data_IF_859549425005
#
_entry.id   IF_859549425005
#
_cell.length_a   1.000
_cell.length_b   1.000
_cell.length_c   1.000
_cell.angle_alpha   90.00
_cell.angle_beta   90.00
_cell.angle_gamma   90.00
#
_symmetry.space_group_name_H-M   'P 1'
#
loop_
_entity.id
_entity.type
_entity.pdbx_description
1 polymer ?
#
# COMPACT_ATOMS: atom_id res chain seq x y z
N UNK A 1 61.03 1.15 4.98
CA UNK A 1 59.42 1.17 5.46
C UNK A 1 58.50 1.48 4.32
N UNK A 2 57.89 0.55 4.00
CA UNK A 2 57.10 0.93 2.22
C UNK A 2 55.96 0.80 3.08
N UNK A 3 55.47 2.16 2.69
CA UNK A 3 53.92 2.76 3.16
C UNK A 3 53.07 2.10 1.94
N UNK A 4 52.18 1.15 2.22
CA UNK A 4 51.50 0.64 1.25
C UNK A 4 50.44 1.23 0.83
N UNK A 5 50.16 1.80 -0.03
CA UNK A 5 49.39 2.78 -0.73
C UNK A 5 47.71 1.73 -1.00
N UNK A 6 46.91 1.62 0.06
CA UNK A 6 45.26 1.07 0.38
C UNK A 6 44.80 2.39 -0.43
N UNK A 7 44.35 1.93 -1.42
CA UNK A 7 43.25 2.16 -2.35
C UNK A 7 42.35 3.11 -1.81
N UNK A 8 41.65 3.86 -1.97
CA UNK A 8 41.11 4.52 -0.70
C UNK A 8 39.89 4.12 -1.78
N UNK A 9 38.61 3.34 -0.88
CA UNK A 9 37.41 3.45 -0.48
C UNK A 9 36.61 4.14 -1.03
N UNK A 10 36.19 4.51 -2.14
CA UNK A 10 34.55 5.24 -1.80
C UNK A 10 33.36 4.53 -1.47
N UNK A 11 32.69 5.09 -0.83
CA UNK A 11 31.25 4.48 -0.16
C UNK A 11 30.38 4.44 -1.14
N UNK A 12 29.20 3.20 -1.50
CA UNK A 12 28.25 3.34 -2.42
C UNK A 12 27.63 2.76 -1.76
N UNK A 13 26.01 3.32 -2.35
CA UNK A 13 24.83 3.18 -2.25
C UNK A 13 24.31 2.20 -2.67
N UNK A 14 23.70 1.00 -2.63
CA UNK A 14 22.81 0.43 -3.48
C UNK A 14 21.64 1.02 -3.42
N UNK A 15 21.10 0.44 -4.76
CA UNK A 15 19.90 0.95 -5.41
C UNK A 15 18.81 0.23 -4.45
N UNK A 16 17.47 0.76 -4.13
CA UNK A 16 16.64 0.84 -3.35
C UNK A 16 15.31 -0.32 -4.34
N UNK A 17 15.08 -1.31 -4.05
CA UNK A 17 13.84 -1.94 -4.63
C UNK A 17 13.17 -2.68 -3.77
N UNK A 18 12.78 -2.06 -2.40
CA UNK A 18 11.96 -2.33 -1.35
C UNK A 18 10.60 -2.16 -2.30
N UNK A 19 9.71 -2.99 -2.87
CA UNK A 19 8.23 -2.87 -3.25
C UNK A 19 7.60 -3.44 -2.76
N UNK A 20 6.81 -2.67 -1.76
CA UNK A 20 5.24 -3.12 -0.93
C UNK A 20 4.46 -2.56 -1.46
N UNK A 21 3.81 -3.27 -1.74
CA UNK A 21 2.59 -3.57 -2.48
C UNK A 21 0.96 -3.87 -1.78
N UNK A 22 0.27 -2.90 -1.34
CA UNK A 22 -1.06 -3.22 -1.05
C UNK A 22 -2.04 -2.50 -1.55
N UNK A 23 -3.38 -3.71 -1.79
CA UNK A 23 -4.59 -3.76 -2.63
C UNK A 23 -5.43 -2.98 -1.64
N UNK A 24 -5.93 -2.28 -1.80
CA UNK A 24 -7.59 -1.72 -1.29
C UNK A 24 -8.56 -1.73 -2.40
N UNK A 25 -10.00 -2.11 -1.49
CA UNK A 25 -10.93 -2.44 -2.28
C UNK A 25 -11.74 -1.75 -1.48
N UNK A 26 -13.04 -0.71 -2.16
CA UNK A 26 -13.62 -0.24 -1.31
C UNK A 26 -15.17 0.27 -2.24
N UNK A 27 -16.21 0.27 -1.70
CA UNK A 27 -17.54 0.34 -2.49
C UNK A 27 -17.74 2.18 -1.79
N UNK A 28 -18.21 2.70 -2.53
CA UNK A 28 -18.78 4.28 -2.23
C UNK A 28 -20.17 4.14 -3.20
N UNK A 29 -21.02 4.76 -1.56
CA UNK A 29 -22.39 4.91 -2.26
C UNK A 29 -22.94 6.48 -2.99
N UNK A 30 -23.01 6.39 -4.15
CA UNK A 30 -23.53 7.98 -4.52
C UNK A 30 -24.16 8.16 -4.28
N UNK A 31 -25.25 7.54 -4.65
CA UNK A 31 -26.84 8.21 -4.55
C UNK A 31 -27.59 6.82 -4.16
N UNK A 32 -29.21 7.08 -4.35
CA UNK A 32 -30.17 6.01 -3.81
C UNK A 32 -31.06 6.08 -5.38
N UNK A 33 -31.14 5.00 -6.00
CA UNK A 33 -31.74 4.80 -7.12
C UNK A 33 -31.20 5.33 -8.56
N UNK A 34 -31.59 4.95 -9.64
CA UNK A 34 -30.68 5.44 -10.89
C UNK A 34 -30.43 6.23 -11.25
N UNK A 35 -28.77 5.45 -12.18
CA UNK A 35 -27.73 7.13 -11.86
C UNK A 35 -27.22 6.91 -12.99
N UNK A 36 -27.03 7.71 -14.35
CA UNK A 36 -25.66 7.46 -15.39
C UNK A 36 -24.71 6.61 -14.89
N UNK A 37 -23.88 7.17 -13.74
CA UNK A 37 -22.53 7.18 -13.05
C UNK A 37 -21.54 8.19 -13.52
N UNK A 38 -20.50 8.08 -13.26
CA UNK A 38 -19.23 8.85 -13.96
C UNK A 38 -18.86 9.51 -15.13
N UNK A 39 -19.64 10.87 -15.49
CA UNK A 39 -19.23 11.35 -16.84
C UNK A 39 -18.43 10.76 -17.48
N UNK A 40 -17.16 11.17 -17.29
CA UNK A 40 -15.89 10.53 -18.12
C UNK A 40 -15.26 9.59 -17.47
N UNK A 41 -15.86 8.21 -16.80
CA UNK A 41 -15.35 6.85 -16.44
C UNK A 41 -14.28 7.23 -15.69
N UNK A 42 -13.21 6.73 -16.02
CA UNK A 42 -12.00 6.67 -15.09
C UNK A 42 -11.28 7.83 -14.80
N UNK A 43 -11.47 9.32 -15.58
CA UNK A 43 -10.90 10.36 -15.21
C UNK A 43 -11.86 11.33 -14.18
N UNK A 44 -13.24 10.66 -14.63
CA UNK A 44 -13.85 11.25 -12.80
C UNK A 44 -13.35 10.43 -11.96
N UNK A 45 -12.80 10.07 -11.52
CA UNK A 45 -12.60 8.74 -10.50
C UNK A 45 -10.85 9.42 -9.92
N UNK A 46 -11.14 9.89 -8.53
CA UNK A 46 -9.81 10.75 -8.22
C UNK A 46 -9.44 10.21 -6.78
N UNK A 47 -8.04 10.04 -7.02
CA UNK A 47 -7.27 9.55 -5.46
C UNK A 47 -6.92 10.70 -4.54
N UNK A 48 -7.27 11.34 -3.88
CA UNK A 48 -6.65 12.40 -3.34
C UNK A 48 -6.29 13.92 -4.40
N UNK A 49 -8.08 13.98 -5.06
CA UNK A 49 -7.64 14.84 -5.92
C UNK A 49 -7.08 14.17 -7.48
N UNK A 50 -6.18 13.70 -7.34
CA UNK A 50 -5.15 13.02 -8.65
C UNK A 50 -6.27 12.09 -9.27
N UNK A 51 -6.98 12.04 -10.71
CA UNK A 51 -7.62 11.89 -11.43
C UNK A 51 -6.91 10.38 -12.00
N UNK A 52 -7.84 9.45 -11.85
CA UNK A 52 -6.60 7.97 -12.66
C UNK A 52 -6.28 8.36 -13.74
N UNK A 53 -6.76 8.89 -14.64
CA UNK A 53 -6.51 9.01 -16.29
C UNK A 53 -6.52 10.97 -16.30
N UNK A 54 -5.42 11.15 -16.88
CA UNK A 54 -5.54 12.94 -17.63
C UNK A 54 -6.59 13.19 -18.64
N UNK A 55 -6.64 14.64 -19.01
CA UNK A 55 -7.73 14.65 -19.80
C UNK A 55 -7.42 13.71 -21.28
N UNK A 56 -5.72 13.78 -21.48
CA UNK A 56 -5.44 13.34 -22.65
C UNK A 56 -6.02 11.30 -22.55
N UNK A 57 -6.17 10.73 -21.61
CA UNK A 57 -6.18 9.44 -21.40
C UNK A 57 -4.76 9.00 -20.80
N UNK A 58 -3.55 9.48 -20.75
CA UNK A 58 -2.75 9.43 -20.03
C UNK A 58 -3.15 8.39 -18.70
N UNK A 59 -2.44 7.36 -18.21
CA UNK A 59 -2.61 6.92 -16.89
C UNK A 59 -1.94 7.84 -15.94
N UNK A 60 -2.31 8.16 -14.75
CA UNK A 60 -1.68 8.84 -13.71
C UNK A 60 -1.63 7.86 -12.53
N UNK A 61 -2.61 7.04 -12.45
CA UNK A 61 -2.19 6.44 -11.49
C UNK A 61 -3.20 4.75 -11.89
N UNK A 62 -1.54 3.46 -11.72
CA UNK A 62 -1.68 2.16 -12.46
C UNK A 62 -2.22 1.30 -11.42
N UNK A 63 -2.92 0.59 -11.90
CA UNK A 63 -3.71 -0.50 -11.18
C UNK A 63 -4.76 -0.40 -10.84
N UNK A 64 -5.90 0.81 -10.82
CA UNK A 64 -6.85 1.15 -10.66
C UNK A 64 -8.24 0.45 -11.66
N UNK A 65 -8.82 -0.01 -10.63
CA UNK A 65 -10.13 -0.75 -11.21
C UNK A 65 -11.24 -0.22 -10.46
N UNK A 66 -12.30 -0.03 -11.45
CA UNK A 66 -13.46 0.81 -11.09
C UNK A 66 -15.12 -0.28 -11.48
N UNK A 67 -15.70 -0.47 -10.69
CA UNK A 67 -17.06 -1.52 -11.31
C UNK A 67 -17.93 -0.49 -10.89
N UNK A 68 -18.88 0.35 -11.86
CA UNK A 68 -19.66 1.04 -11.26
C UNK A 68 -21.43 0.64 -11.79
N UNK A 69 -22.26 0.86 -10.68
CA UNK A 69 -23.39 0.31 -10.38
C UNK A 69 -24.61 1.22 -10.36
N UNK A 70 -25.00 1.43 -11.27
CA UNK A 70 -25.98 1.95 -11.75
C UNK A 70 -27.46 2.58 -10.77
N UNK A 71 -27.48 1.56 -9.81
CA UNK A 71 -28.62 1.69 -8.67
C UNK A 71 -30.01 1.25 -8.92
N UNK A 72 -30.36 0.54 -9.56
CA UNK A 72 -31.13 0.06 -10.57
C UNK A 72 -32.01 -1.10 -9.11
N UNK A 73 -33.21 -0.83 -9.79
CA UNK A 73 -34.03 -2.21 -8.53
C UNK A 73 -33.31 -3.22 -8.83
N UNK A 74 -33.19 -3.81 -10.10
CA UNK A 74 -32.76 -5.08 -10.07
C UNK A 74 -30.99 -4.85 -10.64
N UNK A 75 -30.08 -5.71 -9.90
CA UNK A 75 -29.17 -5.50 -10.25
C UNK A 75 -28.12 -6.82 -9.78
N UNK A 76 -27.23 -7.26 -10.12
CA UNK A 76 -26.57 -8.45 -9.82
C UNK A 76 -25.56 -8.31 -8.50
N UNK A 77 -25.17 -8.70 -7.58
CA UNK A 77 -24.63 -8.27 -6.21
C UNK A 77 -22.93 -8.03 -6.30
N UNK A 78 -22.70 -7.12 -6.03
CA UNK A 78 -21.04 -6.58 -6.38
C UNK A 78 -19.71 -7.93 -6.05
N UNK A 79 -19.23 -8.46 -6.80
CA UNK A 79 -18.36 -9.40 -6.91
C UNK A 79 -16.86 -8.67 -5.86
N UNK A 80 -15.91 -9.68 -5.08
CA UNK A 80 -14.62 -9.98 -4.87
C UNK A 80 -14.75 -8.72 -3.24
N UNK A 81 -15.82 -8.65 -2.63
CA UNK A 81 -16.18 -7.72 -1.30
C UNK A 81 -16.56 -8.89 -0.76
N UNK A 82 -16.18 -10.30 -0.12
CA UNK A 82 -16.61 -11.44 0.33
C UNK A 82 -16.07 -11.07 2.17
N UNK A 83 -15.29 -10.64 2.29
CA UNK A 83 -15.09 -9.82 3.09
C UNK A 83 -14.44 -8.36 3.47
N UNK A 84 -15.19 -7.91 4.63
CA UNK A 84 -14.40 -6.59 5.06
C UNK A 84 -13.65 -6.38 5.69
N UNK A 85 -12.56 -5.36 6.27
CA UNK A 85 -11.20 -5.48 6.98
C UNK A 85 -11.55 -4.09 7.26
N UNK A 86 -10.53 -3.63 8.40
CA UNK A 86 -10.16 -2.74 9.30
C UNK A 86 -9.14 -2.63 9.42
N UNK A 87 -8.25 -1.78 9.17
CA UNK A 87 -6.56 -2.10 9.74
C UNK A 87 -6.87 -0.80 11.04
N UNK A 88 -6.13 -0.74 12.31
CA UNK A 88 -5.57 -0.10 13.41
C UNK A 88 -3.76 0.04 13.36
N UNK A 89 -3.77 0.89 12.83
CA UNK A 89 -1.97 1.26 12.80
C UNK A 89 -1.60 1.64 14.43
N UNK A 90 -0.44 0.73 14.65
CA UNK A 90 -0.01 0.58 16.61
C UNK A 90 0.73 1.36 16.68
N UNK A 91 1.57 1.84 15.80
CA UNK A 91 2.61 2.73 15.95
C UNK A 91 3.93 2.28 16.96
N UNK A 92 3.70 1.03 17.26
CA UNK A 92 4.77 0.21 18.50
C UNK A 92 6.16 -0.58 17.73
N UNK A 93 7.02 0.16 17.75
CA UNK A 93 8.27 -0.54 17.73
C UNK A 93 7.89 -2.14 18.35
N UNK A 94 8.12 -3.25 17.20
CA UNK A 94 7.86 -5.03 18.04
C UNK A 94 9.75 -5.05 18.36
N UNK A 95 9.60 -5.57 19.54
CA UNK A 95 11.13 -5.95 20.71
C UNK A 95 10.72 -7.27 20.88
N UNK A 96 12.15 -7.85 21.01
CA UNK A 96 12.28 -9.35 21.48
C UNK A 96 11.78 -9.57 22.88
N UNK A 97 12.24 -8.67 23.55
CA UNK A 97 11.73 -9.00 24.96
C UNK A 97 10.79 -8.12 25.63
N UNK A 98 9.71 -7.24 24.76
CA UNK A 98 8.88 -6.73 25.09
C UNK A 98 7.43 -6.62 24.29
N UNK A 99 6.60 -7.61 25.00
CA UNK A 99 5.41 -8.02 24.00
C UNK A 99 4.48 -6.97 24.16
N UNK A 100 3.95 -7.26 22.85
CA UNK A 100 2.52 -5.74 22.27
C UNK A 100 1.45 -6.74 22.78
N UNK A 101 0.14 -6.93 23.53
CA UNK A 101 -0.82 -7.38 24.24
C UNK A 101 -2.03 -6.40 23.45
N UNK A 102 -2.99 -7.14 22.87
CA UNK A 102 -4.08 -6.03 21.91
C UNK A 102 -5.69 -7.20 22.24
N UNK A 103 -6.56 -6.91 22.96
CA UNK A 103 -7.92 -6.96 22.89
C UNK A 103 -8.22 -6.79 21.79
N UNK A 104 -8.92 -7.99 20.86
CA UNK A 104 -10.15 -7.63 19.90
C UNK A 104 -11.38 -8.23 20.46
N UNK A 105 -12.08 -7.44 20.57
CA UNK A 105 -13.80 -7.97 20.76
C UNK A 105 -15.01 -7.44 19.64
N UNK A 106 -14.68 -8.64 18.49
CA UNK A 106 -15.96 -8.53 17.93
C UNK A 106 -16.04 -9.86 17.78
N UNK A 107 -17.53 -9.97 17.52
CA UNK A 107 -18.40 -11.26 17.39
C UNK A 107 -18.07 -11.43 15.52
N UNK A 108 -17.75 -10.74 14.93
CA UNK A 108 -18.13 -11.00 13.51
C UNK A 108 -16.68 -10.68 12.58
N UNK A 109 -15.49 -11.32 13.85
CA UNK A 109 -14.25 -11.48 13.13
C UNK A 109 -14.03 -12.50 13.00
N UNK A 110 -13.27 -13.52 11.99
CA UNK A 110 -13.08 -14.46 11.66
C UNK A 110 -11.80 -14.74 10.81
N UNK A 111 -10.74 -13.22 10.57
CA UNK A 111 -9.20 -13.33 10.88
C UNK A 111 -8.79 -12.18 10.97
N UNK A 112 -7.53 -12.31 11.18
CA UNK A 112 -6.87 -11.02 11.62
C UNK A 112 -5.72 -11.24 10.64
N UNK A 113 -5.36 -9.53 9.93
CA UNK A 113 -4.26 -9.57 9.20
C UNK A 113 -3.04 -8.30 10.30
N UNK A 114 -1.95 -9.07 10.15
CA UNK A 114 -0.95 -8.18 10.65
C UNK A 114 0.27 -7.91 10.06
N UNK A 115 0.17 -6.13 9.78
CA UNK A 115 1.07 -5.88 9.03
C UNK A 115 2.08 -5.26 9.82
N UNK A 116 3.72 -5.59 9.73
CA UNK A 116 4.93 -5.15 10.17
C UNK A 116 5.65 -4.35 8.78
N UNK A 117 6.30 -3.16 9.38
CA UNK A 117 6.94 -1.98 8.62
C UNK A 117 8.72 -2.14 9.62
N UNK A 118 9.70 -2.61 8.66
CA UNK A 118 11.11 -2.24 8.59
C UNK A 118 11.25 -0.49 8.35
N UNK A 119 12.19 0.15 8.99
CA UNK A 119 12.41 1.49 8.90
C UNK A 119 13.32 1.23 7.27
N UNK A 120 14.45 0.15 7.58
CA UNK A 120 15.00 -0.13 6.38
C UNK A 120 15.45 -1.14 6.50
N UNK A 121 15.81 -1.38 4.94
CA UNK A 121 16.72 -2.76 4.73
C UNK A 121 17.54 -2.66 3.95
N UNK A 122 18.50 -2.15 4.91
CA UNK A 122 19.92 -1.96 4.61
C UNK A 122 20.62 -2.02 5.92
N UNK A 123 21.89 -2.14 5.31
CA UNK A 123 22.92 -2.77 6.21
C UNK A 123 24.03 -1.34 5.48
N UNK A 124 24.71 -0.64 6.93
CA UNK A 124 25.76 0.22 6.56
C UNK A 124 27.15 -0.01 7.10
N UNK A 125 27.85 -0.37 6.45
CA UNK A 125 29.12 -1.42 7.10
C UNK A 125 30.05 -0.92 7.04
N UNK A 126 30.81 -1.06 8.25
CA UNK A 126 32.14 0.14 8.27
C UNK A 126 33.10 1.12 7.90
N UNK A 127 32.93 0.76 6.35
CA UNK A 127 33.72 1.17 5.33
C UNK A 127 32.37 2.11 4.71
N UNK A 128 31.20 2.51 5.01
CA UNK A 128 30.41 3.48 4.35
C UNK A 128 29.52 3.14 3.74
N UNK A 129 29.72 1.71 2.98
CA UNK A 129 28.72 1.07 2.06
C UNK A 129 27.35 0.80 2.39
N UNK A 130 26.01 1.17 1.79
CA UNK A 130 24.67 0.75 2.25
C UNK A 130 24.51 -0.23 0.59
N UNK A 131 24.46 -1.18 1.91
CA UNK A 131 23.96 -2.72 0.51
C UNK A 131 22.03 -3.05 1.21
N UNK A 132 21.66 -3.76 0.10
CA UNK A 132 20.64 -3.82 0.87
C UNK A 132 20.37 -5.76 2.02
N UNK A 133 19.72 -5.41 2.65
CA UNK A 133 19.20 -6.41 3.62
C UNK A 133 17.99 -7.27 3.43
N UNK A 134 18.01 -8.49 3.84
CA UNK A 134 16.89 -9.49 3.76
C UNK A 134 16.21 -9.31 5.70
N UNK A 135 15.07 -9.79 5.74
CA UNK A 135 13.92 -10.22 6.49
C UNK A 135 13.95 -11.87 6.94
#
# INVERSE_FOLDING_TARGET
>A
MGKGSSKGHTPREAKDNLKSTQLLSVIDAISEGPIEGPVDGLKSVLLNSTPVLDSEENTNISGVTVVFRSGEQEQTPPEGFESSGSETVLGTEVKYDTPITRTITSANIDRLRLTFGVQALVETTSKGDRNPSEV
#
